data_IF_640206600171
#
_entry.id   IF_640206600171
#
_cell.length_a   1.000
_cell.length_b   1.000
_cell.length_c   1.000
_cell.angle_alpha   90.00
_cell.angle_beta   90.00
_cell.angle_gamma   90.00
#
_symmetry.space_group_name_H-M   'P 1'
#
loop_
_entity.id
_entity.type
_entity.pdbx_description
1 polymer ?
#
# COMPACT_ATOMS: atom_id res chain seq x y z
N UNK A 1 13.19 2.97 6.33
CA UNK A 1 14.09 4.26 5.24
C UNK A 1 14.92 5.44 6.36
N UNK A 2 16.24 5.79 5.42
CA UNK A 2 16.99 7.01 5.69
C UNK A 2 16.16 8.13 5.53
N UNK A 3 15.25 8.49 4.34
CA UNK A 3 14.11 9.40 3.77
C UNK A 3 13.21 9.90 4.88
N UNK A 4 12.85 8.91 5.44
CA UNK A 4 11.66 8.82 6.71
C UNK A 4 12.28 9.57 7.83
N UNK A 5 13.28 8.92 8.38
CA UNK A 5 14.29 9.47 9.38
C UNK A 5 14.35 10.91 9.07
N UNK A 6 14.84 11.42 8.03
CA UNK A 6 14.99 12.74 7.40
C UNK A 6 13.57 13.52 7.64
N UNK A 7 13.02 13.05 7.01
CA UNK A 7 11.67 13.86 6.99
C UNK A 7 10.97 14.01 8.38
N UNK A 8 10.75 13.26 9.85
CA UNK A 8 10.57 13.18 10.73
C UNK A 8 11.29 14.15 11.53
N UNK A 9 12.84 14.01 11.75
CA UNK A 9 13.35 15.07 11.90
C UNK A 9 13.27 16.99 11.86
N UNK A 10 13.31 16.61 9.85
CA UNK A 10 12.77 17.87 9.88
C UNK A 10 11.45 18.97 10.07
N UNK A 11 10.69 17.76 10.15
CA UNK A 11 9.01 18.20 10.85
C UNK A 11 9.54 18.47 12.57
N UNK A 12 10.84 18.17 13.13
CA UNK A 12 10.65 19.05 14.61
C UNK A 12 10.52 17.78 15.51
N UNK A 13 10.17 16.33 14.71
CA UNK A 13 9.27 15.09 15.85
C UNK A 13 10.54 14.58 16.61
N UNK A 14 10.23 14.04 17.90
CA UNK A 14 10.90 13.16 18.59
C UNK A 14 11.40 11.94 18.03
N UNK A 15 12.53 11.24 17.29
CA UNK A 15 12.48 10.26 17.00
C UNK A 15 13.53 9.09 17.29
N UNK A 16 12.93 7.88 18.05
CA UNK A 16 13.89 7.01 18.45
C UNK A 16 13.41 5.83 17.65
N UNK A 17 14.89 5.30 17.12
CA UNK A 17 14.78 3.89 16.96
C UNK A 17 15.16 3.15 17.59
N UNK A 18 14.37 1.96 17.62
CA UNK A 18 14.25 0.84 18.58
C UNK A 18 14.14 -0.53 17.89
N UNK A 19 14.80 -1.57 18.52
CA UNK A 19 14.32 -3.16 17.61
C UNK A 19 12.32 -3.07 17.72
N UNK A 20 12.43 -3.61 16.43
CA UNK A 20 10.72 -3.93 15.84
C UNK A 20 9.83 -4.93 17.54
N UNK A 21 10.37 -5.44 17.84
CA UNK A 21 9.68 -6.37 19.11
C UNK A 21 9.91 -5.44 20.31
N UNK A 22 10.42 -4.39 20.86
CA UNK A 22 10.06 -3.40 21.97
C UNK A 22 9.23 -2.39 21.48
N UNK A 23 8.81 -2.04 20.05
CA UNK A 23 8.33 -0.74 19.69
C UNK A 23 6.83 -0.73 20.26
N UNK A 24 5.54 -1.93 20.51
CA UNK A 24 4.39 -1.52 21.47
C UNK A 24 4.81 -1.78 22.59
N UNK A 25 5.82 -2.50 23.29
CA UNK A 25 6.24 -2.65 24.89
C UNK A 25 6.28 -0.79 25.43
N UNK A 26 6.99 -0.59 24.36
CA UNK A 26 7.92 1.14 24.58
C UNK A 26 6.71 2.00 24.50
N UNK A 27 6.01 2.07 23.69
CA UNK A 27 4.75 3.16 23.15
C UNK A 27 3.94 2.89 24.58
N UNK A 28 3.56 1.88 25.34
CA UNK A 28 2.64 1.52 26.42
C UNK A 28 3.47 2.45 27.32
N UNK A 29 4.50 2.43 27.33
CA UNK A 29 4.99 2.84 28.84
C UNK A 29 5.40 4.64 28.24
N UNK A 30 5.50 4.99 27.06
CA UNK A 30 5.27 6.25 26.93
C UNK A 30 4.25 6.95 27.22
N UNK A 31 3.02 6.17 26.68
CA UNK A 31 1.52 6.40 27.21
C UNK A 31 1.56 6.99 28.71
N UNK A 32 1.65 5.86 29.63
CA UNK A 32 1.65 5.50 31.30
C UNK A 32 2.42 6.56 31.54
N UNK A 33 3.63 6.54 31.08
CA UNK A 33 4.27 7.81 31.90
C UNK A 33 4.12 9.64 31.82
N UNK A 34 3.79 9.23 30.14
CA UNK A 34 3.97 10.50 29.72
C UNK A 34 2.57 11.12 29.18
N UNK A 35 1.46 10.37 29.24
CA UNK A 35 0.20 10.88 28.86
C UNK A 35 0.04 10.61 27.60
N UNK A 36 0.67 10.84 26.70
CA UNK A 36 0.82 10.78 25.13
C UNK A 36 -0.30 10.31 24.66
N UNK A 37 -1.05 10.82 23.84
CA UNK A 37 -1.97 9.62 23.13
C UNK A 37 -1.40 8.81 22.01
N UNK A 38 -2.12 7.49 21.80
CA UNK A 38 -1.53 6.73 20.86
C UNK A 38 -1.67 6.77 19.77
N UNK A 39 -1.58 7.69 18.91
CA UNK A 39 -2.49 7.05 17.43
C UNK A 39 -1.83 5.75 16.65
N UNK A 40 -1.25 4.75 17.19
CA UNK A 40 -1.00 3.26 16.64
C UNK A 40 -1.46 2.57 17.58
N UNK A 41 -1.44 0.96 17.04
CA UNK A 41 -1.40 0.05 18.23
C UNK A 41 -0.62 -0.49 18.92
N UNK A 42 -1.44 -1.00 20.45
CA UNK A 42 -0.01 -0.90 21.15
C UNK A 42 0.08 -2.64 21.65
N UNK A 43 -0.29 -3.44 20.34
CA UNK A 43 0.17 -4.78 20.48
C UNK A 43 0.52 -5.85 19.21
N UNK A 44 1.30 -6.96 19.50
CA UNK A 44 1.72 -7.28 18.22
C UNK A 44 0.45 -7.54 17.37
N UNK A 45 -0.74 -7.76 18.11
CA UNK A 45 -2.18 -8.57 17.11
C UNK A 45 -2.77 -7.29 16.95
N UNK A 46 -2.56 -6.64 15.79
CA UNK A 46 -3.37 -5.67 15.14
C UNK A 46 -4.86 -5.90 15.49
N UNK A 47 -5.03 -5.22 16.27
CA UNK A 47 -7.11 -4.75 16.26
C UNK A 47 -7.18 -3.45 15.57
N UNK A 48 -6.15 -2.64 15.57
CA UNK A 48 -6.88 -1.48 14.04
C UNK A 48 -6.88 -0.59 15.42
N UNK A 49 -6.56 0.81 15.05
CA UNK A 49 -7.22 1.96 15.66
C UNK A 49 -8.93 2.05 15.42
N UNK A 50 -9.49 2.52 16.58
CA UNK A 50 -10.98 2.39 16.68
C UNK A 50 -11.31 3.85 15.72
N UNK A 51 -10.85 5.26 15.36
CA UNK A 51 -10.87 5.70 14.67
C UNK A 51 -10.78 5.61 13.45
N UNK A 52 -8.99 4.97 13.25
CA UNK A 52 -8.35 4.84 12.01
C UNK A 52 -9.35 5.19 10.88
N UNK A 53 -10.28 3.69 10.85
CA UNK A 53 -11.06 3.09 9.67
C UNK A 53 -11.70 4.04 8.98
N UNK A 54 -12.55 5.09 10.40
CA UNK A 54 -13.63 6.02 10.13
C UNK A 54 -13.08 7.42 9.26
N UNK A 55 -11.58 7.66 9.04
CA UNK A 55 -10.81 8.32 8.05
C UNK A 55 -10.82 7.55 6.58
N UNK A 56 -9.98 6.98 6.90
CA UNK A 56 -10.33 5.93 4.93
C UNK A 56 -11.82 5.83 4.62
N UNK A 57 -12.68 6.14 5.30
CA UNK A 57 -14.25 5.93 4.36
C UNK A 57 -14.26 6.87 3.01
N UNK A 58 -13.59 8.25 3.44
CA UNK A 58 -13.50 9.70 2.88
C UNK A 58 -12.94 8.97 1.65
N UNK A 59 -12.33 8.42 1.70
CA UNK A 59 -11.63 7.15 -0.09
C UNK A 59 -13.00 7.12 -0.85
N UNK A 60 -14.10 6.14 0.18
CA UNK A 60 -15.25 5.14 -0.93
C UNK A 60 -15.76 6.52 -1.09
N UNK A 61 -16.24 7.79 -0.28
CA UNK A 61 -17.41 8.91 -0.92
C UNK A 61 -16.96 9.74 -1.95
N UNK A 62 -15.02 9.76 -2.15
CA UNK A 62 -14.81 10.45 -3.25
C UNK A 62 -14.15 9.62 -4.66
N UNK A 63 -14.13 8.63 -4.43
CA UNK A 63 -14.04 7.50 -5.45
C UNK A 63 -15.64 7.61 -5.91
N UNK A 64 -16.57 7.39 -5.27
CA UNK A 64 -18.08 7.55 -6.06
C UNK A 64 -18.16 9.04 -6.34
N UNK A 65 -18.04 9.67 -6.35
CA UNK A 65 -18.32 10.65 -6.64
C UNK A 65 -17.55 11.34 -8.09
N UNK A 66 -15.97 10.87 -8.10
CA UNK A 66 -15.18 10.73 -9.09
C UNK A 66 -15.28 9.95 -10.49
N UNK A 67 -16.17 9.21 -9.81
CA UNK A 67 -16.26 7.93 -10.87
C UNK A 67 -17.94 8.52 -11.42
N UNK A 68 -18.86 9.68 -11.13
CA UNK A 68 -20.17 10.20 -11.50
C UNK A 68 -20.86 9.33 -10.70
N UNK A 69 -20.92 9.17 -9.82
CA UNK A 69 -22.28 8.79 -8.73
C UNK A 69 -21.91 6.61 -9.17
N UNK A 70 -21.15 6.67 -9.49
CA UNK A 70 -20.88 4.98 -9.82
C UNK A 70 -19.69 4.15 -8.75
N UNK A 71 -20.73 3.08 -8.29
CA UNK A 71 -19.55 2.09 -7.46
C UNK A 71 -18.45 1.43 -8.35
N UNK A 72 -16.99 1.12 -8.03
CA UNK A 72 -16.37 0.60 -9.35
C UNK A 72 -16.78 -1.00 -9.03
N UNK A 73 -16.26 -1.48 -10.13
CA UNK A 73 -16.44 -3.10 -10.28
C UNK A 73 -15.63 -3.77 -9.09
N UNK A 74 -14.38 -3.24 -9.07
CA UNK A 74 -12.99 -3.71 -8.01
C UNK A 74 -12.37 -2.37 -7.35
N UNK A 75 -11.97 -2.60 -6.02
CA UNK A 75 -10.86 -1.62 -5.78
C UNK A 75 -9.63 -2.58 -5.41
N UNK A 76 -8.52 -2.37 -6.24
CA UNK A 76 -7.38 -2.68 -5.46
C UNK A 76 -6.54 -1.98 -4.41
N UNK A 77 -6.18 -3.00 -3.28
CA UNK A 77 -5.43 -1.83 -2.47
C UNK A 77 -4.17 -2.74 -1.88
N UNK A 78 -3.05 -1.87 -1.66
CA UNK A 78 -1.99 -1.98 -1.15
C UNK A 78 -2.38 -2.86 0.59
N UNK A 79 -1.87 -3.82 1.03
CA UNK A 79 -2.67 -4.15 2.11
C UNK A 79 -1.38 -4.72 3.40
N UNK A 80 -0.93 -4.16 4.30
CA UNK A 80 -0.60 -5.04 5.06
C UNK A 80 -1.64 -5.47 6.46
N UNK A 81 -2.06 -4.21 7.66
CA UNK A 81 -2.75 -4.70 8.40
C UNK A 81 -4.05 -4.93 7.74
N UNK A 82 -4.80 -4.37 6.99
CA UNK A 82 -5.82 -3.79 6.71
C UNK A 82 -6.76 -3.29 7.01
N UNK A 83 -6.15 -1.82 7.56
CA UNK A 83 -7.11 -0.90 7.92
C UNK A 83 -7.32 0.10 6.97
N UNK A 84 -6.93 0.51 5.97
CA UNK A 84 -7.28 0.92 4.80
C UNK A 84 -8.12 0.27 4.26
N UNK A 85 -7.71 -1.16 3.49
CA UNK A 85 -8.46 -2.06 2.95
C UNK A 85 -10.13 -1.88 3.68
N UNK A 86 -9.91 -2.28 4.95
CA UNK A 86 -11.34 -2.09 5.82
C UNK A 86 -12.23 -0.87 5.59
N UNK A 87 -11.42 0.69 5.94
CA UNK A 87 -12.06 1.76 6.26
C UNK A 87 -12.84 2.44 4.59
N UNK A 88 -12.14 1.74 3.34
CA UNK A 88 -12.83 1.80 2.13
C UNK A 88 -13.87 1.01 1.85
N UNK A 89 -13.97 -0.63 2.50
CA UNK A 89 -14.88 -1.28 2.12
C UNK A 89 -16.41 -0.44 2.92
N UNK A 90 -15.71 -0.21 4.39
CA UNK A 90 -16.95 0.44 5.29
C UNK A 90 -17.13 1.52 4.94
N UNK A 91 -16.77 2.58 4.06
CA UNK A 91 -17.05 3.49 3.29
C UNK A 91 -18.39 3.12 2.37
N UNK A 92 -18.32 2.17 1.45
CA UNK A 92 -19.02 1.56 0.66
C UNK A 92 -20.26 1.02 1.27
N UNK A 93 -20.01 0.40 2.20
CA UNK A 93 -20.98 -0.78 3.13
C UNK A 93 -21.82 0.53 3.73
N UNK A 94 -21.11 1.71 3.57
CA UNK A 94 -22.53 2.95 4.56
C UNK A 94 -22.98 3.25 3.39
N UNK A 95 -22.58 3.85 2.66
CA UNK A 95 -23.20 4.10 1.23
C UNK A 95 -24.49 3.44 0.05
N UNK A 96 -24.18 2.04 0.62
CA UNK A 96 -24.99 0.85 0.59
C UNK A 96 -26.36 1.23 1.36
N UNK A 97 -26.09 0.96 2.77
CA UNK A 97 -26.95 1.71 3.98
C UNK A 97 -28.01 2.34 3.99
N UNK A 98 -27.46 3.56 3.41
CA UNK A 98 -27.88 4.83 3.41
C UNK A 98 -28.60 4.67 2.00
N UNK A 99 -29.16 4.15 1.40
CA UNK A 99 -29.49 3.45 -0.25
C UNK A 99 -28.83 4.48 -1.25
N UNK A 100 -27.87 4.91 -0.81
CA UNK A 100 -27.59 5.90 -1.92
C UNK A 100 -26.62 4.81 -3.24
N UNK A 101 -26.10 3.85 -2.98
CA UNK A 101 -25.89 2.52 -3.76
C UNK A 101 -26.69 1.26 -3.81
N UNK A 102 -26.47 0.74 -4.54
CA UNK A 102 -27.28 -0.57 -4.65
C UNK A 102 -26.33 -1.82 -4.02
N UNK A 103 -24.50 -1.66 -4.05
CA UNK A 103 -24.05 -2.53 -4.28
C UNK A 103 -22.88 -1.82 -3.48
N UNK A 104 -21.63 -2.73 -3.23
CA UNK A 104 -20.30 -2.51 -2.76
C UNK A 104 -19.33 -2.84 -4.38
N UNK A 105 -18.09 -2.48 -4.18
CA UNK A 105 -16.93 -2.70 -4.99
C UNK A 105 -16.65 -4.12 -4.28
N UNK A 106 -15.85 -4.79 -5.26
CA UNK A 106 -15.06 -6.24 -4.44
C UNK A 106 -13.69 -5.42 -4.34
N UNK A 107 -13.64 -6.08 -2.95
CA UNK A 107 -12.08 -5.28 -2.43
C UNK A 107 -10.94 -6.82 -2.39
N UNK A 108 -9.62 -5.81 -2.82
CA UNK A 108 -9.01 -6.75 -3.80
C UNK A 108 -7.65 -6.50 -2.92
N UNK A 109 -7.30 -7.09 -1.88
CA UNK A 109 -6.17 -7.10 -1.06
C UNK A 109 -4.99 -7.58 -2.07
N UNK A 110 -3.74 -6.74 -2.02
CA UNK A 110 -2.96 -6.76 -2.05
C UNK A 110 -1.36 -6.71 -1.48
N UNK A 111 -0.77 -7.75 -1.45
CA UNK A 111 0.03 -8.11 -0.33
C UNK A 111 1.43 -8.66 -1.36
N UNK A 112 2.41 -8.27 -0.35
CA UNK A 112 4.03 -8.43 -0.57
C UNK A 112 3.62 -10.76 -0.56
N UNK A 113 4.18 -10.99 -1.47
CA UNK A 113 4.63 -12.64 -1.71
C UNK A 113 5.07 -13.25 -0.55
N UNK A 114 6.33 -12.75 -0.37
CA UNK A 114 7.23 -12.81 0.96
C UNK A 114 6.48 -13.07 2.42
N UNK A 115 5.52 -12.17 2.19
CA UNK A 115 4.64 -12.16 3.71
C UNK A 115 3.55 -11.23 3.77
N UNK A 116 2.12 -12.45 3.20
CA UNK A 116 0.86 -12.46 3.54
C UNK A 116 -0.22 -12.97 4.06
N UNK A 117 -0.26 -12.15 5.49
CA UNK A 117 -1.02 -12.90 6.29
C UNK A 117 -2.59 -12.83 5.96
N UNK A 118 -2.97 -12.37 5.55
CA UNK A 118 -4.30 -12.22 4.77
C UNK A 118 -5.12 -13.17 4.22
N UNK A 119 -3.63 -12.66 3.13
CA UNK A 119 -4.05 -14.49 1.82
C UNK A 119 -3.84 -15.57 2.89
N UNK A 120 -3.23 -15.80 3.46
CA UNK A 120 -3.40 -17.13 4.13
C UNK A 120 -4.54 -17.40 5.72
N UNK A 121 -4.62 -16.17 6.10
CA UNK A 121 -6.06 -16.02 6.88
C UNK A 121 -7.15 -16.55 6.58
N UNK A 122 -7.60 -16.13 5.24
CA UNK A 122 -8.43 -16.57 4.13
C UNK A 122 -8.40 -17.69 3.79
N UNK A 123 -7.18 -18.47 3.23
CA UNK A 123 -7.03 -20.02 2.66
C UNK A 123 -7.21 -20.75 4.26
N UNK A 124 -6.96 -20.62 5.47
CA UNK A 124 -7.21 -21.31 6.78
C UNK A 124 -8.52 -20.90 7.45
N UNK A 125 -9.34 -20.04 6.66
CA UNK A 125 -10.72 -19.51 7.51
C UNK A 125 -10.33 -19.29 8.71
N UNK A 126 -9.05 -18.26 8.96
CA UNK A 126 -9.06 -17.90 10.51
C UNK A 126 -8.91 -16.08 10.31
N UNK A 127 -9.62 -15.74 11.65
CA UNK A 127 -9.34 -14.07 11.71
C UNK A 127 -8.15 -13.74 11.36
N UNK A 128 -6.57 -14.14 11.92
CA UNK A 128 -5.84 -13.90 12.26
C UNK A 128 -5.04 -14.72 12.17
N UNK A 129 -3.49 -14.68 11.20
CA UNK A 129 -2.57 -15.95 11.57
C UNK A 129 -1.26 -14.63 11.80
N UNK A 130 -0.12 -15.43 11.49
CA UNK A 130 1.42 -15.21 11.73
C UNK A 130 1.97 -15.67 10.64
N UNK A 131 2.78 -15.05 10.22
CA UNK A 131 3.59 -15.80 8.87
C UNK A 131 5.19 -15.07 9.24
N UNK A 132 6.00 -15.66 8.73
CA UNK A 132 7.41 -16.00 8.81
C UNK A 132 8.04 -14.64 8.89
N UNK A 133 9.03 -13.71 9.08
CA UNK A 133 9.43 -12.92 8.22
C UNK A 133 10.57 -12.80 7.23
N UNK A 134 10.12 -13.22 6.15
CA UNK A 134 10.73 -12.84 5.17
C UNK A 134 10.90 -11.66 4.48
N UNK A 135 11.85 -11.66 3.51
CA UNK A 135 12.06 -10.28 3.61
C UNK A 135 11.44 -9.55 1.83
N UNK A 136 10.93 -8.53 2.10
CA UNK A 136 10.39 -7.53 0.76
C UNK A 136 10.78 -6.54 0.89
N UNK A 137 11.35 -5.63 -0.10
CA UNK A 137 11.15 -4.31 -0.45
C UNK A 137 10.02 -3.48 -0.12
N UNK A 138 8.27 -4.17 -0.42
CA UNK A 138 7.77 -3.53 -0.13
C UNK A 138 7.60 -2.87 1.45
N UNK A 139 8.24 -2.32 1.99
CA UNK A 139 8.44 -1.93 3.72
C UNK A 139 7.01 -1.25 4.16
N UNK A 140 6.02 -0.35 3.61
CA UNK A 140 5.04 -0.25 3.81
C UNK A 140 3.74 -0.98 4.13
N UNK A 141 3.97 -2.26 3.78
CA UNK A 141 2.98 -3.16 3.96
C UNK A 141 3.79 -4.69 3.93
N UNK A 142 4.81 -4.70 4.52
CA UNK A 142 5.86 -5.72 5.13
C UNK A 142 5.44 -6.21 6.18
N UNK A 143 4.31 -6.49 6.63
CA UNK A 143 3.86 -6.88 7.97
C UNK A 143 3.33 -8.65 8.21
N UNK A 144 3.95 -8.91 9.98
CA UNK A 144 3.57 -10.36 9.57
C UNK A 144 2.44 -11.30 9.94
N UNK A 145 1.41 -10.41 10.45
CA UNK A 145 0.09 -10.42 11.05
C UNK A 145 -0.98 -9.48 10.47
N UNK A 146 -1.99 -10.04 9.93
CA UNK A 146 -3.41 -9.27 9.72
C UNK A 146 -4.34 -8.80 10.50
N UNK A 147 -4.53 -8.12 10.50
CA UNK A 147 -5.99 -7.90 11.06
C UNK A 147 -7.31 -8.10 10.65
N UNK A 148 -8.01 -8.92 11.86
CA UNK A 148 -9.75 -9.07 11.20
C UNK A 148 -10.44 -7.99 10.67
N UNK A 149 -10.47 -7.35 10.82
CA UNK A 149 -11.23 -5.89 9.80
C UNK A 149 -10.60 -6.29 8.19
N UNK A 150 -9.52 -6.51 7.74
CA UNK A 150 -9.07 -6.98 6.41
C UNK A 150 -9.85 -8.41 5.88
N UNK A 151 -9.61 -9.38 6.84
CA UNK A 151 -10.34 -10.76 6.13
C UNK A 151 -12.04 -10.59 6.38
N UNK A 152 -12.42 -9.73 7.29
CA UNK A 152 -13.95 -9.20 6.77
C UNK A 152 -14.48 -8.56 5.76
N UNK A 153 -13.63 -7.45 5.60
CA UNK A 153 -13.81 -6.43 4.53
C UNK A 153 -13.78 -7.28 2.55
N UNK A 154 -13.27 -8.16 2.69
CA UNK A 154 -12.74 -9.52 1.82
C UNK A 154 -13.52 -10.38 1.66
N UNK A 155 -13.87 -10.95 2.65
CA UNK A 155 -15.45 -11.92 2.91
C UNK A 155 -16.85 -11.36 2.31
N UNK A 156 -17.08 -9.87 3.23
CA UNK A 156 -18.47 -9.42 2.81
C UNK A 156 -18.52 -8.67 1.72
N UNK A 157 -17.25 -8.77 0.87
CA UNK A 157 -16.97 -7.84 -0.51
C UNK A 157 -17.11 -8.77 -1.86
N UNK A 158 -17.10 -9.88 -1.29
CA UNK A 158 -17.02 -11.13 -2.45
C UNK A 158 -15.62 -10.78 -3.04
N UNK A 159 -14.64 -10.36 -2.39
CA UNK A 159 -13.17 -10.03 -3.04
C UNK A 159 -12.22 -11.34 -2.55
N UNK A 160 -11.10 -10.66 -2.92
CA UNK A 160 -9.90 -11.61 -2.76
C UNK A 160 -8.80 -10.93 -2.08
N UNK A 161 -7.60 -11.98 -1.73
CA UNK A 161 -6.41 -11.45 -1.36
C UNK A 161 -5.41 -11.74 -1.95
N UNK A 162 -4.55 -11.27 -2.92
CA UNK A 162 -3.57 -11.70 -3.68
C UNK A 162 -2.04 -11.34 -2.94
N UNK A 163 -1.24 -12.40 -3.25
CA UNK A 163 -0.04 -12.66 -3.02
C UNK A 163 1.22 -11.89 -4.57
N UNK A 164 1.90 -10.88 -4.11
CA UNK A 164 2.30 -9.99 -5.24
C UNK A 164 3.84 -10.65 -5.12
N UNK A 165 4.42 -10.97 -5.88
CA UNK A 165 6.01 -10.87 -6.43
C UNK A 165 6.67 -9.64 -6.12
N UNK A 166 7.74 -9.43 -5.47
CA UNK A 166 8.34 -8.08 -5.30
C UNK A 166 8.82 -7.52 -6.73
N UNK A 167 9.36 -8.62 -8.08
CA UNK A 167 9.37 -8.13 -9.24
C UNK A 167 8.20 -7.92 -10.15
N UNK A 168 6.98 -8.06 -9.81
CA UNK A 168 5.57 -7.31 -10.07
C UNK A 168 5.66 -6.21 -9.69
N UNK A 169 5.75 -5.72 -8.28
CA UNK A 169 5.95 -4.36 -7.58
C UNK A 169 6.70 -3.30 -8.14
N UNK A 170 8.29 -3.91 -8.45
CA UNK A 170 8.89 -2.85 -8.94
C UNK A 170 8.59 -3.04 -10.55
N UNK A 171 7.99 -3.86 -11.47
CA UNK A 171 7.39 -3.38 -12.76
C UNK A 171 6.25 -2.64 -12.54
N UNK A 172 5.46 -2.68 -11.84
CA UNK A 172 4.36 -1.98 -11.60
C UNK A 172 4.90 -0.33 -11.53
N UNK A 173 5.70 -0.32 -10.34
CA UNK A 173 6.22 1.13 -10.17
C UNK A 173 6.90 1.77 -11.39
N UNK A 174 7.72 1.04 -11.85
CA UNK A 174 8.44 1.72 -13.03
C UNK A 174 7.47 1.78 -14.45
N UNK A 175 6.09 1.19 -14.18
CA UNK A 175 5.31 1.86 -15.69
C UNK A 175 4.49 2.92 -15.00
N UNK A 176 3.98 2.78 -13.51
CA UNK A 176 3.11 4.46 -12.78
C UNK A 176 4.11 5.32 -13.35
N UNK A 177 5.70 5.20 -12.69
CA UNK A 177 6.69 6.29 -13.32
C UNK A 177 7.01 7.21 -13.98
N UNK A 178 6.42 5.98 -15.08
CA UNK A 178 7.04 6.88 -16.91
C UNK A 178 5.07 7.27 -17.24
N UNK A 179 4.58 7.45 -16.33
CA UNK A 179 3.53 8.18 -16.59
C UNK A 179 3.37 9.60 -15.94
N UNK A 180 4.38 9.63 -15.10
CA UNK A 180 4.61 10.88 -13.85
C UNK A 180 4.19 10.57 -12.98
N UNK A 181 3.80 9.18 -12.72
CA UNK A 181 3.37 9.07 -10.91
C UNK A 181 4.40 8.09 -9.76
N UNK A 182 5.16 8.29 -9.59
CA UNK A 182 5.99 8.09 -8.97
C UNK A 182 5.86 7.89 -7.51
N UNK A 183 5.31 6.37 -7.19
CA UNK A 183 4.79 6.09 -6.02
C UNK A 183 5.68 5.34 -5.29
N UNK A 184 5.81 4.68 -4.01
CA UNK A 184 6.97 3.98 -2.96
C UNK A 184 6.26 2.24 -3.91
N UNK A 185 7.32 1.57 -3.48
CA UNK A 185 7.19 0.24 -3.86
C UNK A 185 5.90 -0.61 -3.32
N UNK A 186 5.58 -0.33 -2.21
CA UNK A 186 4.27 -0.67 -1.77
C UNK A 186 3.02 -0.15 -2.69
N UNK A 187 3.16 0.97 -2.58
CA UNK A 187 1.86 1.75 -3.34
C UNK A 187 1.52 1.04 -4.69
N UNK A 188 2.23 0.49 -5.91
CA UNK A 188 2.23 -0.03 -6.83
C UNK A 188 1.76 -1.45 -6.33
N UNK A 189 1.35 -2.03 -5.18
CA UNK A 189 0.58 -3.40 -5.34
C UNK A 189 -0.77 -3.03 -5.91
N UNK A 190 -1.36 -2.48 -5.92
CA UNK A 190 -2.86 -2.26 -6.78
C UNK A 190 -2.41 -2.73 -8.08
N UNK A 191 -1.96 -1.81 -8.90
CA UNK A 191 -1.34 -2.25 -10.08
C UNK A 191 -0.95 -3.46 -10.51
N UNK A 192 -0.03 -3.59 -9.77
CA UNK A 192 0.77 -5.26 -9.70
C UNK A 192 -0.29 -6.37 -9.85
N UNK A 193 -1.03 -6.23 -8.76
CA UNK A 193 -2.37 -7.29 -8.54
C UNK A 193 -3.33 -7.09 -9.94
N UNK A 194 -3.78 -5.72 -10.43
CA UNK A 194 -4.83 -5.81 -11.53
C UNK A 194 -4.10 -6.36 -12.36
N UNK A 195 -2.44 -6.45 -13.01
CA UNK A 195 -1.93 -6.93 -14.26
C UNK A 195 -1.87 -8.83 -13.48
N UNK A 196 -1.98 -9.09 -12.60
CA UNK A 196 -1.95 -10.33 -11.89
C UNK A 196 -3.23 -10.80 -12.57
N UNK A 197 -4.28 -10.43 -11.90
CA UNK A 197 -5.66 -10.76 -12.21
C UNK A 197 -6.25 -10.85 -13.67
N UNK A 198 -5.69 -9.80 -14.50
CA UNK A 198 -6.08 -9.80 -15.62
C UNK A 198 -5.32 -10.57 -16.66
N UNK A 199 -4.17 -10.92 -16.65
CA UNK A 199 -2.93 -12.24 -16.95
C UNK A 199 -3.54 -13.74 -16.91
N UNK A 200 -4.54 -13.68 -15.68
CA UNK A 200 -5.27 -15.23 -15.22
C UNK A 200 -6.38 -15.00 -15.81
N UNK A 201 -6.57 -13.90 -16.81
CA UNK A 201 -8.11 -14.03 -17.67
C UNK A 201 -9.15 -13.56 -16.62
N UNK A 202 -9.52 -13.02 -15.33
CA UNK A 202 -10.38 -11.87 -14.77
C UNK A 202 -10.72 -10.73 -15.82
N UNK A 203 -11.71 -10.79 -16.17
CA UNK A 203 -12.78 -9.42 -16.40
C UNK A 203 -13.53 -8.75 -15.32
N UNK A 204 -13.74 -7.36 -15.86
CA UNK A 204 -14.61 -6.66 -15.07
C UNK A 204 -15.40 -5.70 -15.13
N UNK A 205 -17.04 -5.70 -15.09
CA UNK A 205 -18.05 -4.98 -15.75
C UNK A 205 -18.10 -4.02 -15.00
N UNK A 206 -16.97 -3.01 -15.39
CA UNK A 206 -17.58 -1.31 -14.83
C UNK A 206 -15.77 -0.76 -14.48
N UNK A 207 -15.75 0.17 -13.84
CA UNK A 207 -14.56 0.81 -13.49
C UNK A 207 -13.86 -0.26 -12.29
N UNK A 208 -12.26 0.02 -12.61
CA UNK A 208 -11.48 -0.70 -11.44
C UNK A 208 -10.23 0.32 -10.87
N UNK A 209 -10.71 0.56 -9.66
CA UNK A 209 -9.40 1.48 -8.86
C UNK A 209 -8.41 0.79 -8.61
N UNK A 210 -7.21 1.02 -8.68
CA UNK A 210 -5.80 0.44 -8.17
C UNK A 210 -5.56 1.98 -6.87
N UNK A 211 -5.76 1.70 -5.71
CA UNK A 211 -5.36 2.82 -4.78
C UNK A 211 -3.60 2.97 -4.80
N UNK A 212 -3.29 3.96 -4.91
CA UNK A 212 -1.34 4.36 -4.83
C UNK A 212 -1.99 5.22 -3.59
N UNK A 213 -0.75 4.60 -2.62
CA UNK A 213 -0.38 5.02 -1.32
C UNK A 213 1.00 5.66 -1.62
N UNK A 214 1.58 7.17 -0.88
CA UNK A 214 2.43 7.51 -0.55
C UNK A 214 3.54 7.94 -1.71
N UNK A 215 4.62 8.23 -1.31
CA UNK A 215 5.35 8.99 -2.74
C UNK A 215 6.69 7.75 -2.71
N UNK A 216 7.38 7.84 -3.88
CA UNK A 216 8.75 6.85 -4.34
C UNK A 216 10.04 7.39 -3.59
N UNK A 217 9.62 8.49 -3.10
CA UNK A 217 10.93 9.25 -2.46
C UNK A 217 11.54 8.56 -0.96
N UNK A 218 10.08 7.69 -0.81
CA UNK A 218 10.14 6.98 0.96
C UNK A 218 11.34 5.69 0.34
N UNK A 219 11.45 5.39 -0.61
CA UNK A 219 12.05 4.14 -1.03
C UNK A 219 13.25 4.19 -0.57
N UNK A 220 13.90 2.75 -0.06
CA UNK A 220 15.02 2.45 -0.55
C UNK A 220 16.06 2.47 -1.66
N UNK A 221 16.83 3.06 -1.11
CA UNK A 221 17.97 3.63 -2.44
C UNK A 221 17.83 4.87 -3.04
N UNK A 222 16.41 5.50 -2.83
CA UNK A 222 16.37 6.92 -3.33
C UNK A 222 17.38 7.91 -2.96
N UNK A 223 17.81 8.55 -4.18
CA UNK A 223 19.46 8.93 -4.16
C UNK A 223 20.71 8.32 -5.02
N UNK A 224 20.43 7.09 -4.57
CA UNK A 224 21.64 6.13 -4.90
C UNK A 224 22.33 6.17 -6.67
N UNK A 225 20.77 6.41 -7.41
CA UNK A 225 20.91 6.79 -9.13
C UNK A 225 21.58 8.03 -9.61
N UNK A 226 22.86 7.97 -10.39
CA UNK A 226 23.36 9.37 -10.76
C UNK A 226 23.22 9.29 -12.13
N UNK A 227 23.31 10.21 -12.42
CA UNK A 227 23.29 10.59 -13.98
C UNK A 227 24.23 10.52 -14.82
N UNK A 228 24.41 10.32 -15.89
CA UNK A 228 26.22 10.17 -16.67
C UNK A 228 26.65 11.77 -16.66
N UNK A 229 27.56 11.69 -15.96
CA UNK A 229 28.31 12.82 -16.26
C UNK A 229 29.12 12.95 -17.84
N UNK A 230 28.93 14.03 -18.71
CA UNK A 230 30.20 14.29 -19.76
C UNK A 230 30.22 15.54 -20.21
N UNK A 231 31.49 15.41 -20.84
CA UNK A 231 31.97 16.82 -21.39
C UNK A 231 30.46 17.66 -22.41
N UNK A 232 30.39 19.21 -21.80
CA UNK A 232 29.15 19.99 -22.66
C UNK A 232 29.44 19.76 -23.96
N UNK A 233 30.16 19.18 -25.12
CA UNK A 233 30.34 19.54 -26.81
C UNK A 233 29.42 18.63 -27.36
N UNK A 234 28.66 18.56 -27.83
CA UNK A 234 27.78 17.84 -28.62
C UNK A 234 27.95 16.26 -29.11
N UNK A 235 29.41 16.27 -29.64
CA UNK A 235 30.09 14.44 -30.03
C UNK A 235 29.69 13.83 -28.21
N UNK A 236 30.58 13.98 -27.53
CA UNK A 236 30.24 13.40 -26.07
C UNK A 236 28.97 13.58 -25.73
N UNK A 237 28.02 14.50 -25.63
CA UNK A 237 26.52 14.27 -25.37
C UNK A 237 26.11 13.19 -25.81
N UNK A 238 26.17 13.51 -27.55
CA UNK A 238 25.52 12.67 -28.39
C UNK A 238 25.86 11.07 -27.77
N UNK A 239 27.08 10.56 -28.04
CA UNK A 239 27.54 9.53 -27.24
C UNK A 239 26.85 9.06 -25.82
N UNK A 240 26.87 9.56 -25.41
CA UNK A 240 25.91 9.49 -24.09
C UNK A 240 24.41 9.22 -24.02
N UNK A 241 23.67 10.26 -25.15
CA UNK A 241 22.20 10.03 -25.65
C UNK A 241 22.04 8.28 -26.15
N UNK A 242 23.18 8.34 -27.51
CA UNK A 242 23.32 7.08 -28.09
C UNK A 242 22.79 5.90 -26.83
N UNK A 243 24.26 5.33 -26.48
CA UNK A 243 24.72 4.08 -25.76
C UNK A 243 24.17 3.94 -24.73
N UNK A 244 23.76 5.12 -23.64
CA UNK A 244 22.78 5.06 -22.80
C UNK A 244 20.81 4.89 -22.50
N UNK A 245 20.55 6.02 -23.40
CA UNK A 245 19.14 6.45 -23.55
C UNK A 245 18.36 5.54 -24.98
N UNK A 246 19.82 5.05 -25.87
CA UNK A 246 19.03 4.44 -27.15
C UNK A 246 18.51 5.89 -27.79
N UNK A 247 18.86 7.09 -27.64
CA UNK A 247 18.51 8.22 -28.69
C UNK A 247 19.82 8.58 -29.44
N UNK A 248 18.94 8.31 -30.86
CA UNK A 248 19.64 9.35 -31.94
C UNK A 248 19.58 10.20 -32.70
N UNK A 249 21.14 10.61 -32.01
CA UNK A 249 21.38 11.97 -31.92
C UNK A 249 21.82 12.72 -33.16
#
# INVERSE_FOLDING_TARGET
PPAVQSFLLAYGAAAVGVPAAARWPLLREIVARLGYHPVSNQTPFHTGHPYGPEGYKTIAYELYLQLGDRVPAAVLIPTGYGELLFGVWKGFRELQQLGVTAVTPRMIACEPAARAPLSRALAEGRFAVEVAPEHTDASGIAVRVNGYRGVLAVQESDGTALRIPDAALVEAQGAMARTGLWTELSGAAGLAGLRQMTATGETFDGPVVAVVTSSGFKDVGVGNHTVPMTAPEWPAVAEVLRSRYGISA
#
